data_IF_607271501266
#
_entry.id   IF_607271501266
#
_cell.length_a   1.000
_cell.length_b   1.000
_cell.length_c   1.000
_cell.angle_alpha   90.00
_cell.angle_beta   90.00
_cell.angle_gamma   90.00
#
_symmetry.space_group_name_H-M   'P 1'
#
loop_
_entity.id
_entity.type
_entity.pdbx_description
1 polymer ?
#
# COMPACT_ATOMS: atom_id res chain seq x y z
N UNK A 1 2.90 -8.12 -15.31
CA UNK A 1 3.00 -8.14 -14.36
C UNK A 1 3.49 -8.15 -13.00
N UNK A 2 4.14 -7.46 -12.46
CA UNK A 2 5.01 -7.06 -11.11
C UNK A 2 3.90 -7.80 -10.01
N UNK A 3 4.10 -8.85 -9.36
CA UNK A 3 3.35 -9.49 -8.26
C UNK A 3 3.85 -8.32 -7.14
N UNK A 4 3.42 -8.07 -5.90
CA UNK A 4 3.17 -7.45 -4.64
C UNK A 4 4.70 -8.84 -4.20
N UNK A 5 5.49 -8.48 -4.06
CA UNK A 5 6.89 -8.66 -3.28
C UNK A 5 6.71 -9.14 -2.11
N UNK A 6 6.45 -10.18 -1.77
CA UNK A 6 5.65 -10.94 -0.17
C UNK A 6 7.04 -11.37 0.10
N UNK A 7 8.02 -11.95 -0.95
CA UNK A 7 9.17 -12.93 -0.44
C UNK A 7 9.59 -11.28 0.41
N UNK A 8 10.42 -10.31 -0.25
CA UNK A 8 11.11 -9.32 0.04
C UNK A 8 10.15 -8.43 1.34
N UNK A 9 9.32 -8.74 1.78
CA UNK A 9 8.13 -8.04 2.27
C UNK A 9 8.69 -9.46 4.19
N UNK A 10 8.27 -10.66 3.86
CA UNK A 10 8.76 -11.03 4.79
C UNK A 10 10.33 -11.26 5.36
N UNK A 11 11.30 -11.44 4.37
CA UNK A 11 12.30 -11.07 4.86
C UNK A 11 13.13 -9.75 5.14
N UNK A 12 12.56 -8.48 5.18
CA UNK A 12 12.08 -7.22 5.90
C UNK A 12 12.20 -7.54 7.84
N UNK A 13 10.26 -8.33 7.54
CA UNK A 13 10.04 -8.52 8.68
C UNK A 13 10.61 -9.44 9.43
N UNK A 14 10.89 -10.37 8.75
CA UNK A 14 11.30 -11.62 9.67
C UNK A 14 12.73 -11.65 10.09
N UNK A 15 13.28 -11.60 8.84
CA UNK A 15 15.18 -11.16 9.41
C UNK A 15 15.73 -9.84 9.36
N UNK A 16 15.17 -8.58 8.45
CA UNK A 16 15.27 -7.18 9.49
C UNK A 16 15.44 -6.69 10.87
N UNK A 17 14.06 -6.81 10.88
CA UNK A 17 13.11 -6.36 12.04
C UNK A 17 13.21 -7.26 13.02
N UNK A 18 13.54 -8.68 12.99
CA UNK A 18 13.46 -9.84 13.91
C UNK A 18 12.34 -9.86 14.35
N UNK A 19 10.81 -9.88 13.44
CA UNK A 19 9.17 -9.93 14.43
C UNK A 19 9.88 -11.57 14.57
N UNK A 20 8.83 -11.74 15.09
CA UNK A 20 8.14 -13.43 15.31
C UNK A 20 6.90 -13.12 14.81
N UNK A 21 6.79 -14.52 13.38
CA UNK A 21 5.86 -14.55 12.87
C UNK A 21 4.60 -14.06 13.42
N UNK A 22 4.13 -14.15 14.39
CA UNK A 22 2.62 -13.81 14.58
C UNK A 22 2.85 -12.87 15.03
N UNK A 23 3.79 -11.61 15.20
CA UNK A 23 3.69 -10.24 15.50
C UNK A 23 3.41 -9.38 13.81
N UNK A 24 4.61 -10.49 13.06
CA UNK A 24 4.50 -9.94 11.65
C UNK A 24 2.99 -9.60 11.50
N UNK A 25 2.15 -10.87 11.61
CA UNK A 25 0.75 -10.66 11.21
C UNK A 25 -0.42 -10.00 12.14
N UNK A 26 0.13 -10.19 12.87
CA UNK A 26 -0.56 -8.23 14.17
C UNK A 26 -0.22 -7.48 13.58
N UNK A 27 1.09 -7.04 13.12
CA UNK A 27 1.00 -5.33 12.60
C UNK A 27 0.13 -5.34 11.32
N UNK A 28 -0.46 -3.64 11.52
CA UNK A 28 -1.01 -3.23 10.35
C UNK A 28 0.55 -2.87 9.37
N UNK A 29 0.30 -2.49 8.10
CA UNK A 29 0.86 -2.67 6.74
C UNK A 29 1.29 -1.28 7.36
N UNK A 30 1.09 -0.23 7.75
CA UNK A 30 1.53 1.29 8.14
C UNK A 30 2.17 1.27 9.16
N UNK A 31 2.02 0.21 10.28
CA UNK A 31 3.24 0.06 11.37
C UNK A 31 4.32 -0.64 10.86
N UNK A 32 4.09 -1.89 10.28
CA UNK A 32 5.43 -2.38 9.50
C UNK A 32 6.03 -1.26 8.73
N UNK A 33 5.63 0.12 7.71
CA UNK A 33 6.37 0.40 7.05
C UNK A 33 7.21 1.48 8.05
N UNK A 34 6.18 2.08 8.91
CA UNK A 34 7.20 2.86 10.08
C UNK A 34 8.01 1.95 11.34
N UNK A 35 8.54 1.07 11.27
CA UNK A 35 9.45 0.35 11.60
C UNK A 35 10.47 -0.26 10.84
N UNK A 36 10.11 -0.11 9.46
CA UNK A 36 11.04 -0.15 8.40
C UNK A 36 11.53 1.03 8.49
N UNK A 37 11.49 2.17 9.15
CA UNK A 37 12.10 3.10 8.88
C UNK A 37 11.27 3.74 7.47
N UNK A 38 10.46 3.61 6.62
CA UNK A 38 9.88 4.21 5.55
C UNK A 38 8.16 5.45 6.28
N UNK A 39 8.73 5.68 7.43
CA UNK A 39 7.23 6.49 7.74
C UNK A 39 7.96 7.80 7.41
N UNK A 40 8.64 8.18 7.05
CA UNK A 40 8.98 9.32 5.64
C UNK A 40 7.59 9.90 4.82
N UNK A 41 6.91 11.04 5.28
CA UNK A 41 5.62 10.75 4.66
C UNK A 41 5.45 10.75 3.34
N UNK A 42 4.77 9.79 3.28
CA UNK A 42 3.71 9.76 2.15
C UNK A 42 2.92 10.80 1.77
N UNK A 43 3.94 12.13 0.74
CA UNK A 43 3.53 13.27 0.30
C UNK A 43 2.31 13.36 0.50
N UNK A 44 1.10 13.46 1.01
CA UNK A 44 -0.08 14.18 1.13
C UNK A 44 -0.38 14.30 -0.35
N UNK A 45 -1.79 13.08 -0.71
CA UNK A 45 -2.27 13.65 -1.65
C UNK A 45 -2.37 15.03 -2.15
N UNK A 46 -1.53 15.28 -3.45
CA UNK A 46 -1.60 16.94 -3.94
C UNK A 46 -2.76 17.14 -4.68
N UNK A 47 -2.89 17.95 -5.06
CA UNK A 47 -4.14 18.32 -5.97
C UNK A 47 -3.48 18.24 -7.62
N UNK A 48 -2.18 17.69 -8.19
CA UNK A 48 -1.88 16.95 -8.85
C UNK A 48 -2.01 15.70 -9.00
N UNK A 49 -1.54 14.73 -7.96
CA UNK A 49 -1.91 13.80 -7.80
C UNK A 49 -3.31 13.05 -8.05
N UNK A 50 -4.19 13.62 -7.53
CA UNK A 50 -5.78 13.68 -7.66
C UNK A 50 -6.16 13.82 -8.83
N UNK A 51 -5.59 14.85 -9.70
CA UNK A 51 -5.83 14.68 -11.35
C UNK A 51 -5.58 14.27 -11.97
N UNK A 52 -4.52 13.45 -11.95
CA UNK A 52 -3.87 12.53 -12.37
C UNK A 52 -4.40 11.07 -12.36
N UNK A 53 -4.86 11.17 -11.10
CA UNK A 53 -6.04 9.65 -10.85
C UNK A 53 -6.88 9.84 -11.60
N UNK A 54 -7.75 10.96 -11.18
CA UNK A 54 -8.68 11.14 -12.44
C UNK A 54 -8.95 10.65 -13.80
N UNK A 55 -7.74 11.11 -14.45
CA UNK A 55 -7.01 10.95 -16.12
C UNK A 55 -7.08 9.17 -15.85
N UNK A 56 -6.51 9.21 -14.84
CA UNK A 56 -6.37 7.60 -15.15
C UNK A 56 -7.64 6.41 -15.18
N UNK A 57 -8.18 7.14 -14.43
CA UNK A 57 -9.84 6.02 -13.83
C UNK A 57 -10.64 7.65 -13.96
N UNK A 58 -10.79 7.78 -15.55
CA UNK A 58 -12.12 8.53 -15.93
C UNK A 58 -13.48 7.74 -15.19
N UNK A 59 -14.23 7.90 -13.97
CA UNK A 59 -15.25 8.06 -14.05
C UNK A 59 -16.54 7.46 -15.33
N UNK A 60 -16.51 6.52 -15.96
CA UNK A 60 -17.54 6.32 -16.99
C UNK A 60 -19.03 6.39 -16.37
N UNK A 61 -19.92 6.89 -16.96
CA UNK A 61 -21.36 7.06 -16.93
C UNK A 61 -21.32 5.65 -16.70
N UNK A 62 -22.24 5.41 -15.51
CA UNK A 62 -22.93 4.58 -15.15
C UNK A 62 -24.07 4.39 -15.97
N UNK A 63 -23.98 4.08 -17.30
CA UNK A 63 -25.69 3.25 -17.85
C UNK A 63 -24.70 1.55 -17.88
N UNK A 64 -25.33 0.80 -17.01
CA UNK A 64 -27.04 0.72 -16.75
C UNK A 64 -27.48 0.07 -15.35
N UNK A 65 -28.39 0.56 -14.56
CA UNK A 65 -28.84 -0.47 -13.79
C UNK A 65 -29.35 -1.53 -14.39
N UNK A 66 -28.61 -2.75 -13.84
CA UNK A 66 -29.31 -3.77 -14.30
C UNK A 66 -30.35 -4.43 -12.99
N UNK A 67 -31.78 -4.17 -13.40
CA UNK A 67 -32.72 -4.39 -12.78
C UNK A 67 -32.47 -6.39 -12.35
#
# INVERSE_FOLDING_TARGET
>A
MSGFDWPGLMRAGMQGLRLAPEQFWLLTPAELRLMLGQGGAAAALDRAGLDALMAHWPDGERGESDE
#
